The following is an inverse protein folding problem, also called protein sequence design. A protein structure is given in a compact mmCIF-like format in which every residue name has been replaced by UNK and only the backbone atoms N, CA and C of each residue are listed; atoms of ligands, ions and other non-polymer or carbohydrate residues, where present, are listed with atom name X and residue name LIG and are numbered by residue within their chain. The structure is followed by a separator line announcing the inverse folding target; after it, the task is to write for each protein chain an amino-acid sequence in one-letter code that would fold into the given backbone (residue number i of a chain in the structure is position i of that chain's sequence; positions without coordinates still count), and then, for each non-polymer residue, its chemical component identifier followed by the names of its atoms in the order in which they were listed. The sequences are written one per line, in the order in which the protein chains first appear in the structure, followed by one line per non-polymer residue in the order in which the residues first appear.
data_IF_570978795212
#
_entry.id   IF_570978795212
#
_cell.length_a   1.000
_cell.length_b   1.000
_cell.length_c   1.000
_cell.angle_alpha   90.00
_cell.angle_beta   90.00
_cell.angle_gamma   90.00
#
_symmetry.space_group_name_H-M   'P 1'
#
loop_
_entity.id
_entity.type
_entity.pdbx_description
1 polymer ?
#
# COMPACT_ATOMS: atom_id res chain seq x y z
N UNK A 1 18.50 -8.57 -3.93
CA UNK A 1 17.84 -7.76 -2.94
C UNK A 1 16.28 -7.30 -3.43
N UNK A 2 15.55 -8.44 -3.21
CA UNK A 2 13.98 -8.76 -4.12
C UNK A 2 13.24 -8.37 -3.00
N UNK A 3 13.63 -8.42 -1.78
CA UNK A 3 12.79 -8.74 -0.38
C UNK A 3 12.43 -7.67 0.16
N UNK A 4 12.70 -6.33 -0.78
CA UNK A 4 12.02 -4.64 -0.35
C UNK A 4 11.60 -4.30 -1.22
N UNK A 5 11.35 -4.77 -2.28
CA UNK A 5 10.00 -4.46 -3.56
C UNK A 5 9.33 -4.04 -3.33
N UNK A 6 8.71 -4.16 -1.52
CA UNK A 6 7.37 -3.56 -1.20
C UNK A 6 6.98 -2.27 -0.80
N UNK A 7 8.73 -1.79 -0.57
CA UNK A 7 8.76 -0.43 0.32
C UNK A 7 8.60 0.71 -0.63
N UNK A 8 9.92 0.01 -2.11
CA UNK A 8 9.03 1.34 -3.10
C UNK A 8 7.54 1.15 -3.76
N UNK A 9 7.30 0.35 -3.73
CA UNK A 9 5.73 -0.07 -4.22
C UNK A 9 4.30 1.00 -3.00
N UNK A 10 5.05 0.63 -1.35
CA UNK A 10 4.17 1.68 -0.88
C UNK A 10 4.89 2.97 -0.91
N UNK A 11 5.85 3.27 -1.05
CA UNK A 11 6.14 5.16 -1.35
C UNK A 11 5.72 5.43 -2.33
N UNK A 12 5.43 4.56 -3.40
CA UNK A 12 5.21 5.38 -4.93
C UNK A 12 3.61 5.29 -4.78
N UNK A 13 2.68 4.30 -4.22
CA UNK A 13 1.36 4.20 -3.29
C UNK A 13 1.14 5.86 -2.74
N UNK A 14 2.01 6.21 -1.39
CA UNK A 14 1.98 7.19 -0.74
C UNK A 14 2.06 8.24 -1.45
N UNK A 15 2.78 8.90 -2.37
CA UNK A 15 3.47 9.70 -3.58
C UNK A 15 1.99 10.21 -4.19
N UNK A 16 1.76 8.75 -5.31
CA UNK A 16 0.36 8.81 -5.93
C UNK A 16 -0.96 9.08 -5.13
N UNK A 17 -1.32 9.15 -3.93
CA UNK A 17 -2.06 9.17 -2.94
C UNK A 17 -2.37 10.73 -2.62
N UNK A 18 -0.64 11.54 -2.67
CA UNK A 18 -0.86 13.11 -2.07
C UNK A 18 -0.98 13.21 -3.26
N UNK A 19 -0.24 13.23 -4.62
CA UNK A 19 -0.81 14.09 -5.82
C UNK A 19 -2.20 13.69 -6.23
N UNK A 20 -2.77 12.52 -5.71
CA UNK A 20 -4.36 12.92 -6.18
C UNK A 20 -4.69 13.44 -5.35
N UNK A 21 -4.64 13.39 -4.37
CA UNK A 21 -5.56 14.52 -3.28
C UNK A 21 -5.28 15.92 -3.57
N UNK A 22 -3.83 16.37 -3.90
CA UNK A 22 -3.45 17.60 -3.29
C UNK A 22 -3.52 18.13 -5.35
N UNK A 23 -3.53 17.58 -6.16
CA UNK A 23 -3.13 17.95 -7.17
C UNK A 23 -4.25 17.61 -7.78
N UNK A 24 -4.72 16.51 -7.86
CA UNK A 24 -6.06 15.76 -8.28
C UNK A 24 -7.15 16.36 -8.19
N UNK A 25 -7.61 16.51 -6.85
CA UNK A 25 -9.01 16.85 -6.49
C UNK A 25 -9.42 18.22 -6.72
N UNK A 26 -8.29 19.08 -6.71
CA UNK A 26 -8.11 20.59 -6.89
C UNK A 26 -8.41 21.01 -8.73
N UNK A 27 -7.42 20.11 -9.21
CA UNK A 27 -8.03 20.58 -10.40
C UNK A 27 -9.33 20.18 -11.22
N UNK A 28 -10.11 19.63 -10.36
CA UNK A 28 -11.42 18.94 -11.03
C UNK A 28 -11.95 19.68 -10.09
N UNK A 29 -11.98 20.77 -9.13
CA UNK A 29 -13.04 20.79 -8.33
C UNK A 29 -12.22 22.50 -8.09
N UNK A 30 -12.95 23.25 -8.80
CA UNK A 30 -12.69 25.09 -8.75
C UNK A 30 -12.69 26.36 -7.09
N UNK A 31 -13.38 24.84 -6.36
CA UNK A 31 -13.76 25.58 -4.68
C UNK A 31 -12.36 25.03 -4.06
N UNK A 32 -11.66 24.28 -4.36
CA UNK A 32 -10.63 23.94 -3.88
C UNK A 32 -9.24 24.27 -4.30
N UNK A 33 -9.09 25.50 -3.30
CA UNK A 33 -7.21 25.82 -3.43
C UNK A 33 -6.21 24.94 -3.81
N UNK A 34 -5.66 25.24 -4.92
CA UNK A 34 -4.92 24.35 -5.36
C UNK A 34 -3.41 24.74 -5.23
N UNK A 35 -3.29 24.46 -4.02
CA UNK A 35 -1.90 24.69 -2.81
C UNK A 35 -0.82 23.70 -2.44
N UNK A 36 -0.74 23.07 -3.22
CA UNK A 36 0.07 21.44 -2.95
C UNK A 36 1.90 21.91 -2.03
N UNK A 37 2.20 22.97 -2.21
CA UNK A 37 3.38 24.03 -1.13
C UNK A 37 2.87 23.65 0.03
N UNK A 38 1.93 24.26 0.48
CA UNK A 38 1.15 24.26 2.10
C UNK A 38 0.94 22.83 2.49
N UNK A 39 0.94 21.89 1.78
CA UNK A 39 0.70 20.28 2.21
C UNK A 39 1.71 19.56 1.77
N UNK A 40 2.76 19.65 1.94
CA UNK A 40 4.07 19.03 2.65
C UNK A 40 4.38 18.32 3.27
N UNK A 41 4.00 19.28 4.35
CA UNK A 41 3.70 18.25 5.59
C UNK A 41 3.34 17.12 5.63
N UNK A 42 1.88 17.24 4.76
CA UNK A 42 1.52 16.02 4.85
C UNK A 42 1.75 14.78 3.61
N UNK A 43 3.13 15.24 3.50
CA UNK A 43 3.80 14.09 2.43
C UNK A 43 4.58 13.60 3.33
N UNK A 44 4.85 14.11 4.23
CA UNK A 44 5.78 13.66 5.34
C UNK A 44 5.22 12.62 6.05
N UNK A 45 4.26 12.63 6.56
CA UNK A 45 3.10 11.60 6.62
C UNK A 45 2.56 10.74 5.91
N UNK A 46 2.42 11.18 4.80
CA UNK A 46 2.02 10.37 3.87
C UNK A 46 3.02 8.64 3.46
N UNK A 47 4.26 9.30 3.61
CA UNK A 47 5.50 8.33 3.60
C UNK A 47 5.56 7.00 4.82
N UNK A 48 5.56 7.02 6.24
CA UNK A 48 4.90 6.12 6.39
C UNK A 48 4.03 5.62 6.62
N UNK A 49 3.13 6.10 6.01
CA UNK A 49 1.49 5.53 5.93
C UNK A 49 1.59 4.49 4.51
N UNK A 50 1.87 5.02 3.45
CA UNK A 50 2.74 4.52 2.33
C UNK A 50 3.23 3.21 2.51
N UNK A 51 4.44 3.29 3.62
CA UNK A 51 4.90 1.85 3.36
C UNK A 51 4.39 0.93 4.54
N UNK A 52 3.89 1.63 5.31
CA UNK A 52 2.85 0.84 6.28
C UNK A 52 1.55 0.11 5.69
N UNK A 53 1.12 0.48 4.53
CA UNK A 53 -0.21 0.14 3.46
C UNK A 53 0.75 -0.82 2.86
N UNK A 54 1.93 -0.61 1.91
CA UNK A 54 2.69 -1.37 1.21
C UNK A 54 3.46 -2.82 2.07
N UNK A 55 3.76 -2.41 3.11
CA UNK A 55 4.01 -3.73 4.03
C UNK A 55 2.96 -4.83 4.31
N UNK A 56 1.57 -4.58 4.55
CA UNK A 56 0.16 -4.73 4.99
C UNK A 56 0.54 -5.32 3.44
N UNK A 57 -0.08 -5.19 2.40
CA UNK A 57 -0.59 -5.31 0.94
C UNK A 57 0.35 -6.62 0.79
N UNK A 58 1.64 -6.42 0.64
CA UNK A 58 2.54 -7.26 0.35
C UNK A 58 3.27 -8.06 0.47
N UNK A 59 3.42 -8.01 2.10
CA UNK A 59 3.65 -9.15 3.21
C UNK A 59 2.58 -9.95 3.55
N UNK A 60 2.03 -9.14 4.47
CA UNK A 60 1.45 -9.35 5.47
C UNK A 60 -0.07 -9.91 4.66
N UNK A 61 -0.56 -10.35 3.36
CA UNK A 61 -1.93 -10.76 2.90
C UNK A 61 -1.26 -11.94 2.04
N UNK A 62 -0.33 -11.94 1.52
CA UNK A 62 0.78 -13.03 0.78
C UNK A 62 0.63 -14.07 1.86
N UNK A 63 1.47 -14.01 2.91
CA UNK A 63 2.09 -14.45 4.28
C UNK A 63 0.55 -15.05 5.35
N UNK A 64 -0.69 -14.48 5.03
CA UNK A 64 -1.90 -15.02 5.34
C UNK A 64 -2.48 -16.21 4.24
N UNK A 65 -2.31 -15.43 3.02
CA UNK A 65 -3.15 -16.67 1.73
C UNK A 65 -2.02 -17.88 1.94
N UNK A 66 -0.69 -17.46 1.73
CA UNK A 66 0.10 -18.81 1.65
C UNK A 66 -0.17 -19.75 2.42
N UNK A 67 -0.31 -19.50 3.93
CA UNK A 67 -0.56 -20.33 5.52
C UNK A 67 -2.10 -20.97 5.13
N UNK A 68 -3.04 -20.38 5.19
CA UNK A 68 -4.32 -20.82 4.08
C UNK A 68 -4.05 -21.95 3.43
N UNK A 69 -3.68 -21.72 2.56
CA UNK A 69 -3.45 -22.43 1.12
C UNK A 69 -2.19 -23.83 1.67
N UNK A 70 -1.27 -23.59 1.79
CA UNK A 70 -0.66 -25.01 3.03
C UNK A 70 -1.19 -25.88 3.83
N UNK A 71 -1.93 -25.17 4.96
CA UNK A 71 -2.82 -25.73 5.68
C UNK A 71 -4.12 -26.65 4.64
N UNK A 72 -4.72 -26.41 3.88
CA UNK A 72 -6.08 -26.85 2.97
C UNK A 72 -4.85 -27.87 2.35
N UNK A 73 -3.37 -28.15 1.57
CA UNK A 73 -2.60 -29.10 1.17
C UNK A 73 -2.18 -30.01 2.03
N UNK A 74 -2.00 -29.83 3.55
CA UNK A 74 -1.42 -30.81 4.25
C UNK A 74 -2.93 -31.39 4.87
N UNK A 75 -4.07 -31.09 4.74
CA UNK A 75 -5.02 -31.53 5.24
C UNK A 75 -5.68 -32.70 4.21
N UNK A 76 -5.28 -32.18 2.76
CA UNK A 76 -6.04 -33.27 1.89
C UNK A 76 -4.68 -34.46 1.71
N UNK A 77 -3.69 -34.34 2.38
CA UNK A 77 -2.79 -35.38 2.12
C UNK A 77 -2.81 -36.42 3.35
N UNK A 78 -3.36 -35.98 4.15
CA UNK A 78 -4.10 -36.78 5.70
C UNK A 78 -5.29 -37.45 5.46
N UNK A 79 -6.29 -37.52 4.44
CA UNK A 79 -7.35 -37.93 4.51
C UNK A 79 -7.07 -39.32 3.38
N UNK A 80 -6.10 -38.87 2.66
CA UNK A 80 -6.07 -40.35 1.59
C UNK A 80 -5.24 -41.18 2.11
N UNK A 81 -4.54 -41.57 3.21
CA UNK A 81 -3.64 -42.35 3.40
C UNK A 81 -4.41 -43.15 5.04
#
# INVERSE_FOLDING_TARGET
MENKRWIWKGLAFGLFLWVFMYVGLPYFDEKIPLEPEKNLLHLLFALPAGIAWGYFRFVVIPKKAGRLQESEDGSRKSENK
#
